data_IF_522390095257
#
_entry.id   IF_522390095257
#
_cell.length_a   1.000
_cell.length_b   1.000
_cell.length_c   1.000
_cell.angle_alpha   90.00
_cell.angle_beta   90.00
_cell.angle_gamma   90.00
#
_symmetry.space_group_name_H-M   'P 1'
#
loop_
_entity.id
_entity.type
_entity.pdbx_description
1 polymer ?
#
# COMPACT_ATOMS: atom_id res chain seq x y z
N UNK A 1 -31.74 6.03 6.33
CA UNK A 1 -30.14 6.14 6.14
C UNK A 1 -29.35 5.39 7.01
N UNK A 2 -28.74 3.94 6.22
CA UNK A 2 -28.00 3.30 7.14
C UNK A 2 -26.58 3.96 7.17
N UNK A 3 -25.87 4.48 8.38
CA UNK A 3 -24.37 4.68 8.27
C UNK A 3 -23.57 3.58 8.59
N UNK A 4 -23.11 2.73 7.43
CA UNK A 4 -22.12 1.54 7.63
C UNK A 4 -20.88 1.96 8.32
N UNK A 5 -20.78 2.11 9.24
CA UNK A 5 -19.90 2.24 10.12
C UNK A 5 -18.85 0.86 9.93
N UNK A 6 -18.08 0.65 8.52
CA UNK A 6 -17.26 -0.02 8.40
C UNK A 6 -16.06 0.20 8.75
N UNK A 7 -15.26 -0.04 9.34
CA UNK A 7 -13.54 0.55 9.15
C UNK A 7 -13.41 0.63 7.72
N UNK A 8 -12.43 1.68 8.06
CA UNK A 8 -12.21 2.04 6.44
C UNK A 8 -11.68 1.25 5.42
N UNK A 9 -11.09 0.16 6.09
CA UNK A 9 -10.24 -1.40 5.71
C UNK A 9 -11.49 -2.17 4.87
N UNK A 10 -12.50 -1.81 5.73
CA UNK A 10 -13.96 -2.88 5.45
C UNK A 10 -14.60 -2.60 4.74
N UNK A 11 -14.49 -0.84 4.39
CA UNK A 11 -15.68 -0.73 2.71
C UNK A 11 -14.92 -1.44 1.90
N UNK A 12 -15.13 -2.02 0.71
CA UNK A 12 -14.36 -2.63 -0.48
C UNK A 12 -14.02 -1.61 -1.46
N UNK A 13 -14.73 -0.43 -1.29
CA UNK A 13 -14.93 0.53 -2.18
C UNK A 13 -13.65 0.85 -2.93
N UNK A 14 -13.26 0.67 -4.12
CA UNK A 14 -12.15 1.29 -4.92
C UNK A 14 -11.96 3.04 -4.69
N UNK A 15 -12.24 3.59 -4.32
CA UNK A 15 -12.02 4.91 -3.75
C UNK A 15 -11.69 5.06 -2.19
N UNK A 16 -12.04 4.00 -1.69
CA UNK A 16 -12.17 4.23 0.32
C UNK A 16 -10.17 4.65 0.31
N UNK A 17 -10.13 5.79 1.59
CA UNK A 17 -9.32 5.82 1.44
C UNK A 17 -7.49 5.22 1.93
N UNK A 18 -8.10 3.92 2.51
CA UNK A 18 -7.04 2.87 1.99
C UNK A 18 -6.43 2.66 0.66
N UNK A 19 -6.74 3.65 -0.56
CA UNK A 19 -6.08 3.26 -1.66
C UNK A 19 -5.92 4.42 -2.14
N UNK A 20 -6.43 5.49 -1.81
CA UNK A 20 -6.80 7.14 -2.18
C UNK A 20 -5.20 7.67 -1.41
N UNK A 21 -4.74 7.27 -0.16
CA UNK A 21 -4.21 8.16 0.96
C UNK A 21 -3.05 7.02 0.48
N UNK A 22 -2.44 6.08 0.50
CA UNK A 22 -1.62 5.89 -0.10
C UNK A 22 -1.06 6.38 -1.84
N UNK A 23 -2.06 6.04 -2.17
CA UNK A 23 -1.39 6.38 -3.90
C UNK A 23 -0.97 7.87 -4.01
N UNK A 24 -1.83 8.83 -2.90
CA UNK A 24 -1.33 10.34 -2.70
C UNK A 24 -0.37 10.22 -2.07
N UNK A 25 0.37 9.37 -1.76
CA UNK A 25 1.30 9.31 -0.62
C UNK A 25 3.14 8.88 -1.97
N UNK A 26 2.90 8.37 -2.50
CA UNK A 26 3.22 7.42 -3.55
C UNK A 26 3.62 8.55 -4.53
N UNK A 27 2.65 9.25 -5.37
CA UNK A 27 2.60 10.44 -5.85
C UNK A 27 3.47 11.65 -5.41
N UNK A 28 2.82 12.33 -4.16
CA UNK A 28 3.49 13.25 -3.82
C UNK A 28 5.51 12.59 -3.53
N UNK A 29 5.58 11.49 -3.21
CA UNK A 29 7.23 11.18 -2.78
C UNK A 29 7.50 11.18 -4.59
N UNK A 30 6.88 10.64 -5.26
CA UNK A 30 7.59 10.54 -6.59
C UNK A 30 7.77 11.80 -7.61
N UNK A 31 6.53 12.83 -7.32
CA UNK A 31 6.63 14.49 -7.40
C UNK A 31 7.92 15.22 -6.96
N UNK A 32 7.85 15.09 -5.33
CA UNK A 32 9.16 15.44 -4.57
C UNK A 32 10.09 15.26 -5.32
N UNK A 33 10.63 13.91 -5.81
CA UNK A 33 12.10 13.28 -5.83
C UNK A 33 12.12 14.11 -7.56
N UNK A 34 11.14 14.37 -7.86
CA UNK A 34 11.23 15.36 -9.20
C UNK A 34 11.58 16.65 -9.11
N UNK A 35 10.54 17.35 -8.11
CA UNK A 35 10.70 18.98 -8.04
C UNK A 35 11.27 19.49 -7.31
N UNK A 36 12.17 18.71 -5.98
CA UNK A 36 12.39 19.28 -4.78
C UNK A 36 13.28 17.60 -4.43
N UNK A 37 14.18 17.46 -4.94
CA UNK A 37 14.88 16.44 -4.82
C UNK A 37 15.40 16.22 -3.14
N UNK A 38 16.36 17.27 -2.94
CA UNK A 38 16.69 17.92 -1.94
C UNK A 38 16.01 17.10 -0.31
N UNK A 39 14.84 17.10 -0.36
CA UNK A 39 13.79 16.27 0.54
C UNK A 39 13.57 14.66 0.61
N UNK A 40 14.41 14.29 -0.82
CA UNK A 40 14.41 12.75 -0.91
C UNK A 40 15.01 12.06 -0.94
N UNK A 41 16.14 12.60 -2.09
CA UNK A 41 17.11 12.16 -2.57
C UNK A 41 18.62 12.94 -1.75
N UNK A 42 19.29 12.13 -0.87
CA UNK A 42 20.57 12.38 -0.29
C UNK A 42 21.72 12.50 -1.03
N UNK A 43 21.99 11.16 -1.87
CA UNK A 43 23.37 11.00 -2.68
C UNK A 43 22.84 11.57 -3.96
N UNK A 44 22.75 10.91 -4.79
CA UNK A 44 21.92 10.60 -5.81
C UNK A 44 20.32 10.13 -6.69
N UNK A 45 20.53 10.73 -7.31
CA UNK A 45 18.80 10.10 -8.02
C UNK A 45 18.67 9.14 -8.27
N UNK A 46 20.19 8.41 -8.86
CA UNK A 46 20.72 6.67 -8.83
C UNK A 46 19.95 6.06 -7.82
N UNK A 47 20.69 6.44 -6.72
CA UNK A 47 20.49 5.31 -5.10
C UNK A 47 19.25 5.28 -5.24
N UNK A 48 18.29 5.94 -5.01
CA UNK A 48 16.87 6.73 -4.81
C UNK A 48 15.92 5.50 -5.63
N UNK A 49 16.38 5.74 -6.64
CA UNK A 49 15.36 5.11 -7.87
C UNK A 49 16.00 3.77 -7.94
N UNK A 50 16.94 3.18 -7.74
CA UNK A 50 17.55 1.97 -7.04
C UNK A 50 16.97 1.42 -6.08
N UNK A 51 17.15 1.88 -4.57
CA UNK A 51 17.04 1.28 -3.66
C UNK A 51 16.06 1.46 -3.31
N UNK A 52 15.07 2.61 -3.66
CA UNK A 52 13.79 2.70 -2.95
C UNK A 52 13.07 2.82 -3.44
N UNK A 53 13.07 2.94 -5.22
CA UNK A 53 11.77 2.64 -5.69
C UNK A 53 11.73 1.48 -6.25
N UNK A 54 13.14 0.60 -6.67
CA UNK A 54 12.89 -0.69 -7.34
C UNK A 54 12.91 -1.49 -6.41
N UNK A 55 14.19 -1.42 -5.38
CA UNK A 55 14.42 -2.92 -4.36
C UNK A 55 13.44 -2.65 -3.42
N UNK A 56 13.63 -1.77 -2.45
CA UNK A 56 12.40 -0.97 -1.68
C UNK A 56 10.99 -1.33 -1.57
N UNK A 57 10.43 -0.45 -3.05
CA UNK A 57 8.97 -0.50 -3.74
C UNK A 57 8.42 -1.66 -3.86
N UNK A 58 9.48 -2.57 -4.60
CA UNK A 58 9.20 -4.00 -5.12
C UNK A 58 9.16 -4.89 -3.92
N UNK A 59 9.93 -5.23 -2.53
CA UNK A 59 10.08 -5.91 -1.57
C UNK A 59 8.63 -5.21 -0.99
N UNK A 60 8.59 -3.77 -0.49
CA UNK A 60 7.49 -3.26 -0.07
C UNK A 60 5.99 -4.06 -0.64
N UNK A 61 6.19 -3.90 -1.61
CA UNK A 61 4.62 -4.47 -2.52
C UNK A 61 4.30 -6.14 -2.45
N UNK A 62 5.69 -6.89 -2.66
CA UNK A 62 5.71 -8.32 -2.29
C UNK A 62 5.68 -8.90 -0.89
N UNK A 63 5.58 -7.49 0.16
CA UNK A 63 5.54 -8.23 1.85
C UNK A 63 4.16 -8.02 1.94
N UNK A 64 3.63 -6.72 1.39
CA UNK A 64 1.88 -6.46 1.37
C UNK A 64 1.18 -7.58 0.84
N UNK A 65 1.59 -7.97 -0.44
CA UNK A 65 0.83 -9.19 -0.94
C UNK A 65 1.08 -10.45 -0.06
N UNK A 66 1.94 -10.89 0.58
CA UNK A 66 2.08 -12.05 1.48
C UNK A 66 1.55 -12.07 2.48
N UNK A 67 1.50 -10.90 3.05
CA UNK A 67 0.36 -10.71 4.47
C UNK A 67 -0.84 -10.76 4.39
N UNK A 68 -1.19 -10.37 3.18
CA UNK A 68 -2.27 -10.26 2.91
C UNK A 68 -3.29 -11.96 2.22
N UNK A 69 -2.12 -12.75 1.61
CA UNK A 69 -2.18 -14.00 1.61
C UNK A 69 -2.79 -15.03 2.51
N UNK A 70 -1.90 -14.33 3.34
CA UNK A 70 -2.11 -15.53 4.52
C UNK A 70 -3.52 -15.07 6.18
N UNK A 71 -4.18 -14.20 5.32
CA UNK A 71 -5.38 -13.76 5.97
C UNK A 71 -5.27 -12.81 7.33
N UNK A 72 -3.33 -12.76 7.18
CA UNK A 72 -2.95 -11.84 8.37
C UNK A 72 -3.34 -10.17 8.67
N UNK A 73 -3.42 -9.80 9.70
CA UNK A 73 -3.51 -8.19 10.26
C UNK A 73 -2.98 -7.68 9.02
N UNK A 74 -3.33 -6.30 9.24
CA UNK A 74 -2.29 -4.87 8.69
C UNK A 74 -1.36 -4.71 9.62
N UNK A 75 -1.84 -5.01 10.82
CA UNK A 75 -0.62 -4.45 11.62
C UNK A 75 0.54 -4.86 11.45
N UNK A 76 0.46 -5.57 10.46
CA UNK A 76 1.77 -6.94 10.33
C UNK A 76 2.71 -6.08 9.06
N UNK A 77 2.06 -5.47 8.43
CA UNK A 77 2.32 -4.40 7.20
C UNK A 77 2.71 -3.17 7.58
N UNK A 78 2.41 -2.69 8.82
CA UNK A 78 2.80 -1.19 9.56
C UNK A 78 4.33 -1.90 9.85
N UNK A 79 4.22 -2.88 10.74
CA UNK A 79 5.58 -3.39 11.45
C UNK A 79 6.68 -3.81 10.30
N UNK A 80 6.37 -4.43 9.40
CA UNK A 80 7.42 -4.80 8.53
C UNK A 80 7.37 -3.69 7.42
N UNK A 81 7.03 -2.54 7.04
CA UNK A 81 7.34 -1.85 6.48
C UNK A 81 8.04 -0.50 7.54
N UNK A 82 8.33 -0.31 8.53
CA UNK A 82 9.05 0.02 9.56
C UNK A 82 10.06 -0.97 9.53
N UNK A 83 10.23 -2.02 9.50
CA UNK A 83 11.42 -3.00 8.93
C UNK A 83 12.52 -2.63 8.40
N UNK A 84 11.22 -2.70 6.75
CA UNK A 84 11.92 -2.62 5.31
C UNK A 84 12.40 -1.02 5.07
N UNK A 85 12.16 0.31 5.97
CA UNK A 85 12.45 1.39 5.87
C UNK A 85 13.80 1.07 6.81
N UNK A 86 13.61 0.73 7.88
CA UNK A 86 15.05 0.38 8.21
C UNK A 86 15.99 -0.45 7.26
N UNK A 87 15.96 -1.52 6.71
CA UNK A 87 17.17 -1.91 5.58
C UNK A 87 17.31 -1.05 4.67
N UNK A 88 16.09 -0.60 3.76
CA UNK A 88 16.71 0.63 2.34
C UNK A 88 17.56 2.01 3.29
N UNK A 89 17.06 2.01 4.72
CA UNK A 89 18.19 3.08 5.01
C UNK A 89 19.81 2.80 5.25
N UNK A 90 19.59 1.49 5.88
CA UNK A 90 20.92 0.54 6.03
C UNK A 90 21.59 0.92 4.72
N UNK A 91 20.99 0.15 3.22
CA UNK A 91 21.34 0.36 1.89
C UNK A 91 21.95 1.40 1.67
N UNK A 92 21.26 2.62 1.81
CA UNK A 92 21.92 3.90 1.31
C UNK A 92 23.13 4.26 2.27
N UNK A 93 22.67 3.85 3.66
CA UNK A 93 24.36 3.51 4.32
C UNK A 93 25.66 3.34 3.41
N UNK A 94 24.83 1.83 3.40
CA UNK A 94 26.07 0.94 3.36
C UNK A 94 27.05 1.13 1.69
N UNK A 95 26.16 1.03 0.80
CA UNK A 95 26.61 1.46 -0.48
C UNK A 95 26.55 3.00 -1.23
N UNK A 96 26.44 3.90 -0.65
CA UNK A 96 26.23 5.19 -1.11
C UNK A 96 27.02 6.17 -0.12
N UNK A 97 27.36 5.85 0.79
CA UNK A 97 28.04 6.76 2.08
C UNK A 97 27.04 8.07 2.66
N UNK A 98 25.48 7.61 2.21
CA UNK A 98 24.21 8.31 2.69
C UNK A 98 24.31 8.27 4.59
N UNK A 99 23.71 9.30 5.27
CA UNK A 99 23.64 9.48 6.75
C UNK A 99 22.27 8.48 7.27
N UNK A 100 23.56 7.35 8.02
CA UNK A 100 22.25 6.33 8.60
C UNK A 100 21.34 6.72 9.44
N UNK A 101 21.45 7.92 10.37
CA UNK A 101 19.99 8.47 11.42
C UNK A 101 19.84 10.15 10.74
N UNK A 102 19.10 9.99 9.56
CA UNK A 102 18.40 11.06 9.53
C UNK A 102 16.99 10.75 9.92
N UNK A 103 16.88 11.58 10.21
CA UNK A 103 15.19 11.19 10.82
C UNK A 103 14.20 11.63 9.82
N UNK A 104 13.88 12.60 8.51
CA UNK A 104 13.55 13.03 8.17
C UNK A 104 13.34 12.29 6.88
N UNK A 105 15.13 11.65 6.04
CA UNK A 105 14.87 10.40 5.12
C UNK A 105 14.26 9.40 5.64
N UNK A 106 14.36 9.04 6.80
CA UNK A 106 13.47 7.60 7.13
C UNK A 106 12.90 7.66 7.31
N UNK A 107 11.64 9.29 7.63
CA UNK A 107 10.19 8.96 7.81
C UNK A 107 10.05 8.74 6.29
N UNK A 108 10.37 9.52 5.41
CA UNK A 108 10.07 9.93 4.09
C UNK A 108 9.79 8.13 3.30
N UNK A 109 10.95 7.49 3.11
CA UNK A 109 11.12 6.06 2.55
C UNK A 109 9.80 5.73 3.54
N UNK A 110 10.21 5.93 4.17
CA UNK A 110 9.25 4.55 5.67
C UNK A 110 7.95 4.61 4.81
N UNK A 111 7.35 6.34 4.64
CA UNK A 111 6.25 6.59 3.99
C UNK A 111 5.97 5.87 2.83
N UNK A 112 6.74 6.04 2.18
CA UNK A 112 6.68 5.60 0.47
C UNK A 112 6.44 3.83 0.91
N UNK A 113 7.43 3.31 1.42
CA UNK A 113 6.95 1.54 1.54
C UNK A 113 6.16 1.57 2.63
N UNK A 114 5.58 1.78 2.95
CA UNK A 114 3.87 1.42 3.99
C UNK A 114 2.83 1.95 3.09
N UNK A 115 2.99 3.04 2.21
CA UNK A 115 1.69 3.04 0.91
C UNK A 115 2.18 2.05 0.12
N UNK A 116 3.41 1.91 -0.67
CA UNK A 116 3.59 0.93 -1.50
C UNK A 116 2.95 -0.67 -0.86
N UNK A 117 3.35 -0.74 0.36
CA UNK A 117 2.87 -2.25 0.78
C UNK A 117 1.52 -2.17 1.40
N UNK A 118 0.68 -1.08 1.54
CA UNK A 118 -0.75 -0.96 1.70
C UNK A 118 -1.36 -1.47 0.73
N UNK A 119 -1.02 -0.43 -0.74
CA UNK A 119 -1.12 -1.15 -1.74
C UNK A 119 -1.12 -2.53 -2.43
N UNK A 120 -0.24 -3.09 -1.89
CA UNK A 120 -0.25 -4.46 -2.39
C UNK A 120 -0.57 -5.66 -1.38
N UNK A 121 -0.72 -5.05 -0.14
CA UNK A 121 -2.01 -5.86 1.04
C UNK A 121 -3.07 -6.14 -0.04
N UNK A 122 -3.89 -4.56 -0.28
CA UNK A 122 -5.36 -4.09 -0.70
C UNK A 122 -5.60 -5.28 -1.98
N UNK A 123 -4.41 -5.16 -3.27
CA UNK A 123 -4.68 -6.16 -4.12
C UNK A 123 -4.72 -7.18 -3.82
N UNK A 124 -4.24 -7.66 -2.57
CA UNK A 124 -4.70 -9.09 -2.69
C UNK A 124 -5.55 -9.49 -1.68
N UNK A 125 -6.20 -8.66 -1.11
CA UNK A 125 -7.49 -8.42 -0.48
C UNK A 125 -8.79 -8.62 -1.22
N UNK A 126 -8.49 -7.79 -2.60
CA UNK A 126 -9.35 -7.71 -3.17
C UNK A 126 -9.93 -8.81 -4.08
N UNK A 127 -8.58 -9.59 -4.49
CA UNK A 127 -8.53 -10.71 -5.54
C UNK A 127 -9.16 -12.12 -4.41
N UNK A 128 -8.96 -11.87 -2.88
CA UNK A 128 -9.18 -12.76 -1.98
C UNK A 128 -10.62 -12.88 -1.85
N UNK A 129 -11.39 -11.40 -1.92
CA UNK A 129 -12.89 -11.47 -1.69
C UNK A 129 -13.44 -12.08 -3.14
N UNK A 130 -12.81 -11.73 -4.28
CA UNK A 130 -14.05 -11.71 -5.34
C UNK A 130 -13.59 -13.82 -5.61
N UNK A 131 -12.27 -14.15 -5.33
CA UNK A 131 -12.42 -15.85 -5.15
C UNK A 131 -12.81 -16.44 -4.74
N UNK A 132 -12.55 -16.45 -2.77
CA UNK A 132 -12.90 -16.92 -1.95
C UNK A 132 -14.38 -17.10 -1.66
N UNK A 133 -14.69 -15.65 -1.57
CA UNK A 133 -16.61 -15.35 -1.31
C UNK A 133 -16.94 -14.57 -2.48
N UNK A 134 -16.72 -14.97 -3.83
CA UNK A 134 -17.36 -15.04 -5.00
C UNK A 134 -19.09 -14.59 -5.09
N UNK A 135 -19.89 -15.53 -4.15
CA UNK A 135 -20.83 -15.73 -3.53
C UNK A 135 -21.46 -14.34 -3.24
N UNK A 136 -20.55 -13.70 -2.42
CA UNK A 136 -21.45 -12.82 -1.14
C UNK A 136 -20.71 -11.24 -2.52
N UNK A 137 -19.25 -11.51 -3.01
CA UNK A 137 -18.60 -10.81 -3.43
C UNK A 137 -18.21 -10.78 -4.75
N UNK A 138 -18.02 -9.36 -5.76
CA UNK A 138 -17.25 -9.43 -7.00
C UNK A 138 -16.06 -7.89 -7.15
N UNK A 139 -15.24 -8.67 -7.57
CA UNK A 139 -14.10 -7.53 -7.63
C UNK A 139 -14.60 -6.17 -8.40
N UNK A 140 -13.97 -4.96 -7.53
CA UNK A 140 -14.40 -3.68 -8.18
C UNK A 140 -12.79 -3.43 -8.34
N UNK A 141 -12.51 -3.01 -9.45
CA UNK A 141 -10.97 -2.88 -9.68
C UNK A 141 -9.78 -3.88 -9.35
N UNK A 142 -8.78 -3.29 -9.45
CA UNK A 142 -7.20 -4.02 -8.56
C UNK A 142 -7.22 -3.95 -7.46
N UNK A 143 -7.87 -2.86 -6.17
CA UNK A 143 -8.07 -2.58 -5.34
C UNK A 143 -9.17 -2.85 -4.22
N UNK A 144 -10.31 -3.06 -5.25
CA UNK A 144 -11.80 -2.72 -4.50
C UNK A 144 -12.44 -4.30 -4.85
N UNK A 145 -13.58 -4.20 -4.06
CA UNK A 145 -14.46 -5.34 -4.26
C UNK A 145 -15.89 -4.56 -3.81
N UNK A 146 -16.97 -5.45 -4.33
CA UNK A 146 -18.29 -4.75 -4.05
C UNK A 146 -19.18 -5.77 -3.88
N UNK A 147 -20.65 -6.11 -2.97
CA UNK A 147 -21.13 -6.80 -2.34
C UNK A 147 -21.97 -7.42 -3.71
N UNK A 148 -21.99 -8.27 -4.25
CA UNK A 148 -22.91 -9.53 -4.87
C UNK A 148 -23.92 -9.48 -4.29
N UNK A 149 -25.53 -8.44 -4.59
CA UNK A 149 -26.35 -8.38 -3.98
C UNK A 149 -26.88 -7.02 -3.66
N UNK A 150 -27.37 -6.34 -4.48
CA UNK A 150 -28.47 -5.70 -5.06
C UNK A 150 -29.23 -5.54 -6.12
N UNK A 151 -29.71 -7.11 -6.01
CA UNK A 151 -30.60 -7.46 -7.20
C UNK A 151 -30.93 -9.20 -7.18
N UNK A 152 -31.81 -9.25 -6.63
CA UNK A 152 -33.48 -9.96 -6.38
C UNK A 152 -33.86 -10.19 -5.09
N UNK A 153 -34.66 -9.26 -4.70
CA UNK A 153 -35.45 -9.88 -3.35
C UNK A 153 -36.80 -11.13 -4.03
N UNK A 154 -36.70 -12.11 -3.33
CA UNK A 154 -37.59 -13.45 -3.85
C UNK A 154 -38.80 -12.88 -3.61
N UNK A 155 -39.56 -12.66 -4.74
CA UNK A 155 -40.78 -12.03 -4.74
C UNK A 155 -41.40 -11.24 -5.88
N UNK A 156 -40.78 -11.03 -6.98
CA UNK A 156 -40.91 -10.29 -8.12
C UNK A 156 -41.07 -11.48 -9.52
N UNK A 157 -41.81 -12.32 -9.16
CA UNK A 157 -42.17 -13.22 -10.41
C UNK A 157 -43.22 -13.23 -9.63
N UNK A 158 -44.69 -12.74 -9.90
CA UNK A 158 -45.82 -13.81 -10.49
C UNK A 158 -46.49 -13.57 -11.44
#
# INVERSE_FOLDING_TARGET
MATSSGTLISQGSPASLAVVVPALIILAVLVSAVIAPDQVVEVSRGDFALVTIFLGGGAAWLTGRSIAGTWRSYRQVVIYALLLGCVVRFFHFALFNGTLLSLHYFVTDTAFLMAVSTLGFRAERARQMATRYGWIYRQSGPFGWLASGAGKAPGDSA
#
